data_IF_368080334604
#
_entry.id   IF_368080334604
#
_cell.length_a   1.000
_cell.length_b   1.000
_cell.length_c   1.000
_cell.angle_alpha   90.00
_cell.angle_beta   90.00
_cell.angle_gamma   90.00
#
_symmetry.space_group_name_H-M   'P 1'
#
loop_
_entity.id
_entity.type
_entity.pdbx_description
1 polymer ?
#
# COMPACT_ATOMS: atom_id res chain seq x y z
N UNK A 1 21.11 5.32 -27.03
CA UNK A 1 20.82 6.09 -25.44
C UNK A 1 19.83 4.94 -25.07
N UNK A 2 20.67 3.86 -23.78
CA UNK A 2 19.32 2.87 -23.22
C UNK A 2 18.60 3.82 -22.60
N UNK A 3 17.07 3.58 -22.98
CA UNK A 3 15.79 4.06 -22.63
C UNK A 3 15.78 3.81 -20.93
N UNK A 4 15.68 4.93 -19.59
CA UNK A 4 15.48 4.84 -18.85
C UNK A 4 13.74 4.27 -18.56
N UNK A 5 13.87 3.14 -17.75
CA UNK A 5 13.21 2.33 -17.66
C UNK A 5 12.22 3.59 -16.46
N UNK A 6 10.63 3.48 -16.96
CA UNK A 6 9.38 4.23 -15.89
C UNK A 6 9.23 3.38 -15.00
N UNK A 7 8.77 3.75 -13.63
CA UNK A 7 8.59 3.28 -12.35
C UNK A 7 7.16 2.91 -12.78
N UNK A 8 6.43 2.13 -12.63
CA UNK A 8 5.19 1.58 -12.37
C UNK A 8 4.11 1.66 -11.02
N UNK A 9 3.56 2.65 -10.69
CA UNK A 9 3.44 3.04 -9.98
C UNK A 9 1.71 2.63 -9.34
N UNK A 10 0.86 2.02 -8.64
CA UNK A 10 -0.40 1.62 -8.66
C UNK A 10 -0.45 2.41 -7.01
N UNK A 11 -1.78 3.36 -6.88
CA UNK A 11 -2.13 3.34 -5.84
C UNK A 11 -3.81 2.96 -6.01
N UNK A 12 -3.71 2.16 -3.95
CA UNK A 12 -5.14 1.64 -4.09
C UNK A 12 -5.55 2.48 -2.77
N UNK A 13 -6.57 2.89 -2.98
CA UNK A 13 -7.11 4.07 -2.13
C UNK A 13 -8.59 2.87 -1.76
N UNK A 14 -9.04 2.87 -0.57
CA UNK A 14 -10.24 2.51 0.78
C UNK A 14 -10.66 3.34 1.27
N UNK A 15 -11.03 4.28 0.80
CA UNK A 15 -11.93 5.69 1.62
C UNK A 15 -13.63 6.06 0.80
N UNK A 16 -14.89 5.78 1.34
CA UNK A 16 -15.74 5.47 0.75
C UNK A 16 -15.76 7.46 0.86
N UNK A 17 -16.00 8.16 1.41
CA UNK A 17 -15.95 9.64 1.39
C UNK A 17 -14.07 10.28 0.76
N UNK A 18 -14.59 11.31 -0.09
CA UNK A 18 -13.58 11.79 -0.81
C UNK A 18 -13.06 12.71 -0.29
N UNK A 19 -14.19 13.60 0.53
CA UNK A 19 -13.72 14.66 0.95
C UNK A 19 -12.60 14.24 2.26
N UNK A 20 -12.27 13.31 2.90
CA UNK A 20 -11.48 12.82 4.07
C UNK A 20 -10.29 12.64 3.51
N UNK A 21 -9.76 13.21 5.12
CA UNK A 21 -8.26 14.03 4.82
C UNK A 21 -7.60 12.49 4.54
N UNK A 22 -7.81 11.02 4.74
CA UNK A 22 -7.46 10.07 3.84
C UNK A 22 -7.69 10.03 2.06
N UNK A 23 -8.64 10.26 1.90
CA UNK A 23 -8.91 10.38 0.65
C UNK A 23 -7.90 11.48 -0.38
N UNK A 24 -8.89 12.76 0.42
CA UNK A 24 -8.75 14.54 -0.54
C UNK A 24 -7.00 14.86 -0.04
N UNK A 25 -6.47 14.43 1.38
CA UNK A 25 -5.48 14.53 1.66
C UNK A 25 -4.45 13.66 1.08
N UNK A 26 -4.11 12.69 1.78
CA UNK A 26 -3.12 11.73 1.41
C UNK A 26 -2.93 11.01 0.28
N UNK A 27 -4.22 10.42 -0.61
CA UNK A 27 -4.09 9.87 -1.64
C UNK A 27 -3.93 10.23 -2.94
N UNK A 28 -5.01 12.05 -2.66
CA UNK A 28 -4.30 12.80 -3.58
C UNK A 28 -2.47 13.29 -3.86
N UNK A 29 -2.45 13.72 -2.64
CA UNK A 29 -0.64 14.36 -1.93
C UNK A 29 0.17 13.39 -3.02
N UNK A 30 -0.41 11.62 -2.63
CA UNK A 30 1.15 10.79 -3.75
C UNK A 30 0.39 10.85 -5.21
N UNK A 31 -0.75 11.14 -5.84
CA UNK A 31 -0.85 10.78 -6.80
C UNK A 31 -0.84 12.33 -7.84
N UNK A 32 -0.69 13.39 -6.94
CA UNK A 32 0.08 14.62 -7.55
C UNK A 32 1.37 14.90 -7.72
N UNK A 33 2.29 14.08 -6.22
CA UNK A 33 3.73 13.89 -6.27
C UNK A 33 4.17 13.01 -6.85
N UNK A 34 3.30 11.93 -7.53
CA UNK A 34 4.11 10.95 -8.90
C UNK A 34 3.44 12.10 -10.29
N UNK A 35 2.66 12.76 -10.52
CA UNK A 35 2.27 13.06 -11.98
C UNK A 35 3.10 14.39 -11.93
N UNK A 36 3.21 15.51 -10.78
CA UNK A 36 3.96 16.51 -10.69
C UNK A 36 5.84 16.19 -10.41
N UNK A 37 6.09 15.01 -10.65
CA UNK A 37 7.64 14.99 -10.30
C UNK A 37 8.29 14.44 -11.81
N UNK A 38 9.48 15.31 -11.79
CA UNK A 38 10.80 14.88 -12.91
C UNK A 38 10.99 13.52 -13.13
N UNK A 39 10.67 12.86 -12.27
CA UNK A 39 10.79 11.48 -12.34
C UNK A 39 10.20 10.83 -13.40
N UNK A 40 11.10 9.92 -14.29
CA UNK A 40 9.88 9.25 -15.23
C UNK A 40 9.22 7.54 -14.94
N UNK A 41 7.92 8.02 -14.63
CA UNK A 41 6.89 7.40 -14.00
C UNK A 41 5.83 7.48 -14.47
N UNK A 42 4.77 5.93 -14.33
CA UNK A 42 3.71 5.82 -14.48
C UNK A 42 2.27 5.44 -13.34
N UNK A 43 1.52 6.33 -13.51
CA UNK A 43 0.37 5.98 -12.16
C UNK A 43 -0.61 5.69 -12.48
N UNK A 44 -1.05 4.37 -11.63
CA UNK A 44 -2.49 3.80 -11.92
C UNK A 44 -3.59 4.24 -10.27
N UNK A 45 -4.62 3.93 -10.66
CA UNK A 45 -5.61 4.16 -9.41
C UNK A 45 -6.37 2.96 -9.60
N UNK A 46 -6.51 2.42 -7.86
CA UNK A 46 -7.70 1.06 -7.68
C UNK A 46 -8.22 2.13 -6.39
N UNK A 47 -9.31 2.58 -7.19
CA UNK A 47 -10.32 3.04 -6.06
C UNK A 47 -11.05 2.58 -5.88
N UNK A 48 -11.39 1.67 -4.32
CA UNK A 48 -12.19 0.36 -4.03
C UNK A 48 -13.09 1.02 -3.84
N UNK A 49 -13.89 2.38 -3.68
CA UNK A 49 -15.11 2.91 -3.54
C UNK A 49 -15.80 3.43 -4.81
N UNK A 50 -14.96 3.44 -6.02
CA UNK A 50 -15.47 3.95 -6.90
C UNK A 50 -15.75 2.79 -7.91
N UNK A 51 -15.06 1.80 -7.75
CA UNK A 51 -15.36 0.49 -8.61
C UNK A 51 -16.61 0.18 -8.04
N UNK A 52 -17.17 -0.86 -9.30
CA UNK A 52 -18.18 -1.56 -9.38
C UNK A 52 -17.74 -3.02 -8.14
N UNK A 53 -18.21 -2.95 -7.38
CA UNK A 53 -17.89 -4.03 -6.22
C UNK A 53 -19.23 -4.98 -5.87
N UNK A 54 -20.38 -5.00 -7.27
CA UNK A 54 -21.49 -5.74 -7.04
C UNK A 54 -21.08 -6.79 -7.20
N UNK A 55 -21.57 -8.22 -7.32
CA UNK A 55 -21.73 -9.65 -7.73
C UNK A 55 -22.04 -10.15 -8.84
N UNK A 56 -21.38 -10.87 -9.83
CA UNK A 56 -20.35 -11.45 -10.01
C UNK A 56 -18.99 -10.51 -10.02
N UNK A 57 -17.87 -10.31 -9.66
CA UNK A 57 -16.60 -9.25 -10.02
C UNK A 57 -15.34 -10.29 -10.36
N UNK A 58 -15.79 -11.14 -11.00
CA UNK A 58 -14.11 -11.31 -11.10
C UNK A 58 -13.13 -11.42 -12.54
N UNK A 59 -14.29 -10.33 -13.33
CA UNK A 59 -13.45 -9.47 -14.28
C UNK A 59 -12.74 -7.94 -13.25
N UNK A 60 -13.35 -7.69 -12.36
CA UNK A 60 -12.84 -6.69 -11.95
C UNK A 60 -11.49 -6.82 -10.81
N UNK A 61 -11.90 -8.42 -10.53
CA UNK A 61 -10.57 -9.18 -9.29
C UNK A 61 -9.70 -9.19 -10.32
N UNK A 62 -9.93 -9.98 -11.76
CA UNK A 62 -8.77 -9.74 -12.57
C UNK A 62 -7.71 -8.73 -13.17
N UNK A 63 -8.52 -7.61 -13.34
CA UNK A 63 -8.25 -6.33 -13.68
C UNK A 63 -7.38 -5.69 -12.83
N UNK A 64 -7.73 -5.97 -11.20
CA UNK A 64 -6.91 -5.46 -10.02
C UNK A 64 -5.51 -6.60 -9.93
N UNK A 65 -5.83 -7.67 -10.15
CA UNK A 65 -4.36 -8.80 -10.57
C UNK A 65 -3.61 -8.41 -11.47
N UNK A 66 -3.99 -7.98 -12.70
CA UNK A 66 -3.39 -6.72 -13.74
C UNK A 66 -2.41 -6.21 -13.23
N UNK A 67 -3.47 -5.17 -12.59
CA UNK A 67 -2.23 -4.03 -12.19
C UNK A 67 -1.91 -3.91 -11.21
N UNK A 68 -1.87 -5.07 -10.40
CA UNK A 68 -0.84 -5.54 -8.95
C UNK A 68 0.41 -6.35 -9.67
N UNK A 69 0.07 -6.77 -10.98
CA UNK A 69 1.61 -7.72 -11.68
C UNK A 69 2.07 -6.88 -12.06
N UNK A 70 1.58 -5.53 -12.98
CA UNK A 70 2.04 -4.59 -13.67
C UNK A 70 2.90 -3.72 -12.62
N UNK A 71 2.68 -3.29 -11.40
CA UNK A 71 3.26 -2.22 -10.45
C UNK A 71 4.31 -2.96 -10.03
N UNK A 72 5.60 -1.86 -9.82
CA UNK A 72 6.47 -1.89 -9.53
C UNK A 72 6.54 -1.23 -7.98
N UNK A 73 5.86 -0.63 -7.81
CA UNK A 73 5.53 -0.04 -6.35
C UNK A 73 4.21 0.12 -5.96
N UNK A 74 3.38 -0.30 -5.15
CA UNK A 74 2.18 -0.32 -4.19
C UNK A 74 2.16 0.47 -2.86
N UNK A 75 1.11 1.56 -3.51
CA UNK A 75 0.71 2.28 -2.17
C UNK A 75 -0.70 2.17 -1.75
N UNK A 76 -0.51 1.64 -0.78
CA UNK A 76 -2.14 1.56 0.04
C UNK A 76 -2.39 2.58 0.93
N UNK A 77 -3.71 2.94 0.94
CA UNK A 77 -4.37 4.34 1.54
C UNK A 77 -5.72 4.23 1.92
N UNK A 78 -5.67 3.68 3.19
CA UNK A 78 -6.73 3.08 3.90
C UNK A 78 -6.93 3.97 5.75
N UNK A 79 -8.36 3.90 5.97
CA UNK A 79 -8.38 4.76 7.56
C UNK A 79 -8.74 3.12 8.03
N UNK A 80 -8.63 3.35 9.50
CA UNK A 80 -8.78 2.22 10.58
C UNK A 80 -9.92 2.56 11.19
N UNK A 81 -10.91 1.33 10.56
CA UNK A 81 -12.31 1.19 11.24
C UNK A 81 -12.40 -0.36 12.44
N UNK A 82 -12.70 0.31 13.67
CA UNK A 82 -12.95 -1.37 14.27
C UNK A 82 -11.75 -2.33 14.50
N UNK A 83 -10.47 -1.66 14.45
CA UNK A 83 -9.08 -2.36 14.19
C UNK A 83 -9.04 -3.10 13.22
N UNK A 84 -9.66 -2.69 12.23
CA UNK A 84 -9.09 -3.39 10.88
C UNK A 84 -9.33 -2.33 9.38
N UNK A 85 -8.82 -2.11 8.39
CA UNK A 85 -9.25 -1.51 7.25
C UNK A 85 -10.62 -1.38 7.03
N UNK A 86 -10.93 -0.42 6.21
CA UNK A 86 -12.15 -0.11 5.66
C UNK A 86 -12.90 -1.69 4.80
N UNK A 87 -13.88 -2.12 4.98
CA UNK A 87 -14.37 -3.64 4.32
C UNK A 87 -14.16 -3.84 2.84
N UNK A 88 -13.90 -2.50 1.88
CA UNK A 88 -13.38 -2.81 0.60
C UNK A 88 -12.04 -3.19 0.79
N UNK A 89 -11.25 -2.75 1.45
CA UNK A 89 -9.55 -3.02 1.51
C UNK A 89 -9.44 -4.75 2.01
N UNK A 90 -10.13 -4.83 3.05
CA UNK A 90 -10.47 -6.42 3.37
C UNK A 90 -10.52 -7.01 2.02
N UNK A 91 -11.49 -7.16 1.81
CA UNK A 91 -12.05 -7.54 0.64
C UNK A 91 -11.07 -7.85 -0.40
N UNK A 92 -10.55 -7.07 -0.63
CA UNK A 92 -10.05 -6.09 -2.05
C UNK A 92 -8.46 -7.18 -1.59
N UNK A 93 -7.77 -7.80 0.01
CA UNK A 93 -7.00 -8.66 0.14
C UNK A 93 -7.49 -10.01 0.20
N UNK A 94 -8.38 -10.43 0.33
CA UNK A 94 -9.18 -11.51 0.33
C UNK A 94 -9.29 -12.25 -1.10
N UNK A 95 -9.53 -11.49 -2.13
CA UNK A 95 -10.19 -11.47 -3.41
C UNK A 95 -9.22 -11.51 -4.22
N UNK A 96 -7.91 -10.56 -4.03
CA UNK A 96 -7.18 -10.36 -4.98
C UNK A 96 -5.75 -10.96 -4.66
N UNK A 97 -5.32 -11.06 -3.05
CA UNK A 97 -4.21 -11.95 -2.58
C UNK A 97 -4.54 -13.67 -2.85
N UNK A 98 -4.91 -14.27 -4.06
CA UNK A 98 -5.86 -15.73 -3.09
C UNK A 98 -4.18 -16.66 -3.48
N UNK A 99 -4.35 -17.52 -3.37
CA UNK A 99 -3.12 -18.67 -3.54
C UNK A 99 -3.29 -18.69 -5.15
N UNK A 100 -2.23 -19.22 -5.31
CA UNK A 100 -1.66 -19.28 -7.42
C UNK A 100 -1.54 -18.36 -7.74
N UNK A 101 -1.95 -17.21 -7.09
CA UNK A 101 -1.92 -15.26 -7.62
C UNK A 101 -0.73 -15.16 -6.70
N UNK A 102 -1.06 -14.66 -5.71
CA UNK A 102 -0.24 -13.89 -5.28
C UNK A 102 1.11 -15.18 -3.68
N UNK A 103 0.83 -16.40 -3.42
CA UNK A 103 1.33 -17.16 -3.08
C UNK A 103 1.09 -18.83 -3.29
N UNK A 104 1.73 -19.41 -2.14
CA UNK A 104 1.58 -20.84 -2.64
C UNK A 104 2.08 -21.44 -1.00
N UNK A 105 1.02 -22.47 -0.65
CA UNK A 105 1.86 -23.04 0.11
C UNK A 105 2.78 -24.13 0.15
N UNK A 106 4.24 -24.52 0.87
CA UNK A 106 5.22 -25.18 0.43
C UNK A 106 4.93 -26.46 1.85
N UNK A 107 4.77 -27.40 1.71
CA UNK A 107 5.33 -27.91 2.58
C UNK A 107 6.74 -27.88 3.50
N UNK A 108 6.68 -28.01 4.93
CA UNK A 108 8.03 -27.86 5.36
C UNK A 108 8.25 -29.14 6.36
N UNK A 109 7.51 -29.84 7.37
CA UNK A 109 7.66 -31.04 7.75
C UNK A 109 6.27 -31.13 8.58
N UNK A 110 5.48 -32.25 8.60
CA UNK A 110 4.67 -33.15 8.53
C UNK A 110 3.76 -32.53 8.41
N UNK A 111 2.64 -31.49 8.61
CA UNK A 111 1.10 -31.25 8.58
C UNK A 111 1.40 -29.46 8.09
N UNK A 112 2.55 -28.79 8.64
CA UNK A 112 3.36 -27.88 8.57
C UNK A 112 3.41 -26.83 7.14
N UNK A 113 2.90 -26.47 6.41
CA UNK A 113 3.18 -25.78 5.36
C UNK A 113 3.56 -23.88 5.29
N UNK A 114 4.06 -23.36 4.63
CA UNK A 114 4.75 -22.24 4.41
C UNK A 114 4.43 -21.46 3.43
N UNK A 115 4.14 -20.44 3.39
CA UNK A 115 3.20 -19.70 2.54
C UNK A 115 5.00 -18.93 1.97
N UNK A 116 5.14 -19.65 0.19
CA UNK A 116 6.03 -19.10 -0.66
C UNK A 116 5.37 -17.97 -1.22
N UNK A 117 5.50 -16.59 -0.71
CA UNK A 117 5.20 -15.61 -1.65
C UNK A 117 5.84 -15.45 -3.14
N UNK A 118 4.92 -14.99 -4.21
CA UNK A 118 5.09 -14.54 -6.05
C UNK A 118 5.51 -12.90 -6.09
N UNK A 119 4.77 -12.71 -4.86
CA UNK A 119 5.09 -10.71 -5.49
C UNK A 119 5.95 -10.28 -4.20
N UNK A 120 7.02 -11.01 -4.41
CA UNK A 120 8.47 -10.55 -3.37
C UNK A 120 9.42 -9.61 -3.79
N UNK A 121 8.55 -9.17 -5.53
CA UNK A 121 9.64 -8.21 -5.92
C UNK A 121 8.91 -7.10 -6.08
N UNK A 122 7.74 -6.57 -5.67
CA UNK A 122 6.61 -5.56 -5.42
C UNK A 122 7.40 -4.70 -4.27
N UNK A 123 7.19 -3.75 -4.15
CA UNK A 123 7.95 -2.34 -3.65
C UNK A 123 6.56 -1.54 -2.79
N UNK A 124 6.13 -2.26 -1.49
CA UNK A 124 5.34 -1.47 -0.62
C UNK A 124 5.37 -0.20 -0.05
N UNK A 125 4.48 0.29 0.61
CA UNK A 125 4.43 1.38 1.28
C UNK A 125 2.92 1.68 2.01
N UNK A 126 2.31 2.10 2.72
CA UNK A 126 1.26 2.06 3.37
C UNK A 126 1.37 3.44 4.52
N UNK A 127 -0.33 3.86 3.74
CA UNK A 127 -0.76 5.08 5.00
C UNK A 127 -2.08 4.61 5.87
N UNK A 128 -1.93 4.74 6.74
CA UNK A 128 -3.03 4.44 7.35
C UNK A 128 -3.24 5.68 8.39
N UNK A 129 -4.42 5.85 8.33
CA UNK A 129 -5.44 6.59 9.33
C UNK A 129 -6.10 6.67 10.21
N UNK A 130 -5.76 6.87 11.56
CA UNK A 130 -6.94 6.54 12.76
C UNK A 130 -7.47 7.79 13.41
N UNK A 131 -8.47 7.66 13.92
CA UNK A 131 -9.04 8.38 14.63
C UNK A 131 -9.22 8.50 16.12
N UNK A 132 -8.28 7.71 16.74
CA UNK A 132 -7.95 7.49 17.79
C UNK A 132 -6.52 7.78 17.98
N UNK A 133 -6.13 8.39 19.20
CA UNK A 133 -4.46 8.42 19.32
C UNK A 133 -3.55 7.42 19.62
N UNK A 134 -1.88 7.81 19.53
CA UNK A 134 -1.34 6.57 19.59
C UNK A 134 -1.13 5.56 20.58
N UNK A 135 -1.31 6.26 21.54
CA UNK A 135 -0.84 5.63 22.87
C UNK A 135 -1.78 4.46 22.91
N UNK A 136 -2.94 4.34 23.18
CA UNK A 136 -3.27 3.22 23.74
C UNK A 136 -4.02 2.31 22.69
N UNK A 137 -3.40 2.21 21.32
CA UNK A 137 -3.85 2.00 20.27
C UNK A 137 -1.84 1.17 19.99
N UNK A 138 -1.01 1.84 20.33
CA UNK A 138 0.42 0.95 20.37
C UNK A 138 0.57 0.20 21.41
N UNK A 139 0.00 0.74 23.32
CA UNK A 139 0.44 -0.01 24.37
C UNK A 139 -0.72 -1.09 24.27
N UNK A 140 -1.87 -0.46 24.73
CA UNK A 140 -2.81 -2.02 24.74
C UNK A 140 -3.57 -2.23 23.91
N UNK A 141 -3.63 -1.71 22.79
CA UNK A 141 -3.88 -3.23 21.82
C UNK A 141 -3.16 -2.97 20.62
N UNK A 142 -1.45 -3.28 21.12
CA UNK A 142 -0.39 -4.11 21.19
C UNK A 142 -0.15 -3.26 19.22
N UNK A 143 -0.67 -2.45 18.63
CA UNK A 143 -0.73 -1.62 17.50
C UNK A 143 -0.93 -3.19 16.25
N UNK A 144 -2.36 -3.52 16.80
CA UNK A 144 -3.12 -4.75 16.32
C UNK A 144 -2.69 -5.31 14.59
N UNK A 145 -3.34 -3.52 13.96
CA UNK A 145 -3.74 -3.01 12.84
C UNK A 145 -2.63 -3.44 11.91
N UNK A 146 -1.22 -2.48 12.51
CA UNK A 146 -0.15 -2.57 11.96
C UNK A 146 0.64 -3.85 11.91
N UNK A 147 0.19 -4.39 12.70
CA UNK A 147 1.13 -5.99 13.30
C UNK A 147 0.24 -7.22 12.12
N UNK A 148 -0.89 -7.14 12.49
CA UNK A 148 -1.77 -8.05 11.43
C UNK A 148 -1.52 -7.92 10.19
N UNK A 149 -1.24 -6.36 9.32
CA UNK A 149 -0.87 -6.31 7.51
C UNK A 149 0.18 -6.19 7.72
N UNK A 150 1.06 -5.82 8.51
CA UNK A 150 2.61 -6.30 7.57
C UNK A 150 3.03 -7.59 8.08
N UNK A 151 3.20 -8.26 9.36
CA UNK A 151 3.37 -9.44 9.56
C UNK A 151 2.29 -10.60 9.27
N UNK A 152 1.16 -10.36 9.12
CA UNK A 152 0.23 -11.16 8.05
C UNK A 152 0.16 -11.11 6.61
N UNK A 153 -0.64 -10.08 6.16
CA UNK A 153 -0.86 -9.78 4.75
C UNK A 153 0.11 -10.51 4.25
N UNK A 154 0.94 -9.11 4.53
CA UNK A 154 2.25 -8.33 3.56
C UNK A 154 3.32 -9.58 3.73
N UNK A 155 3.35 -10.40 4.68
CA UNK A 155 4.15 -11.28 4.78
C UNK A 155 4.14 -12.55 3.45
N UNK A 156 3.01 -12.82 4.22
CA UNK A 156 2.17 -14.08 2.72
C UNK A 156 2.44 -13.74 1.44
N UNK A 157 1.99 -11.79 1.15
CA UNK A 157 2.03 -11.74 -0.31
C UNK A 157 3.60 -11.54 -0.88
N UNK A 158 3.96 -10.57 -0.17
CA UNK A 158 5.58 -9.93 -0.42
C UNK A 158 6.19 -10.95 0.29
N UNK A 159 6.62 -11.54 1.02
CA UNK A 159 7.61 -12.02 1.81
C UNK A 159 8.22 -11.32 2.82
N UNK A 160 9.22 -11.94 3.70
CA UNK A 160 9.16 -11.27 4.97
C UNK A 160 10.43 -10.40 4.91
N UNK A 161 9.57 -9.33 5.10
CA UNK A 161 11.16 -7.94 4.54
C UNK A 161 10.67 -6.40 6.18
N UNK A 162 11.49 -6.75 6.89
CA UNK A 162 11.26 -6.00 8.00
C UNK A 162 11.31 -4.65 8.07
N UNK A 163 11.71 -3.95 6.73
CA UNK A 163 11.38 -2.22 6.44
C UNK A 163 9.93 -1.67 5.83
N UNK A 164 9.34 -2.99 5.62
CA UNK A 164 7.46 -3.10 5.50
C UNK A 164 7.21 -1.82 6.86
N UNK A 165 7.45 -2.28 7.78
CA UNK A 165 7.05 -1.66 8.93
C UNK A 165 7.68 -0.48 9.42
N UNK A 166 8.31 -0.21 8.77
CA UNK A 166 8.90 1.72 8.72
C UNK A 166 8.13 2.30 7.71
N UNK A 167 7.98 1.36 6.62
CA UNK A 167 7.42 1.80 5.41
C UNK A 167 5.90 2.17 5.44
N UNK A 168 5.34 1.26 6.67
CA UNK A 168 3.90 1.18 7.05
C UNK A 168 3.88 2.62 8.02
N UNK A 169 3.01 3.73 7.04
CA UNK A 169 2.84 5.08 7.96
C UNK A 169 1.84 5.48 9.40
N UNK A 170 1.37 5.57 9.93
CA UNK A 170 -0.02 5.67 10.85
C UNK A 170 0.06 7.14 11.44
N UNK A 171 -0.83 7.63 10.88
CA UNK A 171 -1.43 9.07 11.36
C UNK A 171 -2.63 9.26 11.97
N UNK A 172 -2.37 9.87 13.33
CA UNK A 172 -3.18 10.03 14.32
C UNK A 172 -4.37 10.93 14.53
N UNK A 173 -5.07 10.16 15.55
CA UNK A 173 -6.25 11.55 16.15
C UNK A 173 -6.71 12.26 14.71
N UNK A 174 -6.69 11.99 13.41
CA UNK A 174 -6.87 12.67 11.98
C UNK A 174 -8.08 13.39 11.99
N UNK A 175 -8.90 13.17 12.77
CA UNK A 175 -10.66 14.45 13.05
C UNK A 175 -10.20 15.22 13.91
N UNK A 176 -9.46 14.88 14.82
CA UNK A 176 -9.03 16.50 16.17
C UNK A 176 -7.52 16.89 15.78
N UNK A 177 -6.84 16.92 14.51
CA UNK A 177 -5.85 17.53 13.87
C UNK A 177 -5.81 18.55 13.43
N UNK A 178 -5.15 19.38 14.04
CA UNK A 178 -4.94 20.75 13.38
C UNK A 178 -4.73 21.21 12.13
N UNK A 179 -4.93 21.74 11.35
CA UNK A 179 -4.03 22.26 9.83
C UNK A 179 -2.93 22.35 9.98
N UNK A 180 -2.38 22.77 10.52
CA UNK A 180 -0.39 23.00 10.55
C UNK A 180 -0.37 21.09 10.84
N UNK A 181 -0.67 20.33 11.58
CA UNK A 181 -1.02 18.99 11.90
C UNK A 181 -1.05 18.04 10.53
N UNK A 182 -2.03 18.31 9.96
CA UNK A 182 -2.79 17.56 8.51
C UNK A 182 -1.21 18.03 7.75
N UNK A 183 -1.11 19.38 7.78
CA UNK A 183 0.17 19.91 6.68
C UNK A 183 1.63 19.17 6.71
N UNK A 184 1.78 18.49 8.15
CA UNK A 184 2.92 18.23 8.60
C UNK A 184 2.39 16.56 7.81
N UNK A 185 1.26 16.23 8.17
CA UNK A 185 1.19 14.49 7.49
C UNK A 185 1.27 14.15 6.17
N UNK A 186 1.53 15.71 5.30
CA UNK A 186 1.38 15.20 3.61
C UNK A 186 2.55 15.56 3.15
N UNK A 187 3.62 16.72 4.09
CA UNK A 187 4.76 16.73 3.96
C UNK A 187 5.45 15.34 3.82
N UNK A 188 5.48 14.60 5.08
CA UNK A 188 5.57 13.47 5.03
C UNK A 188 5.36 12.31 3.54
N UNK A 189 4.40 12.24 3.31
CA UNK A 189 4.01 11.80 2.19
C UNK A 189 4.49 11.75 0.64
N UNK A 190 4.51 13.17 0.70
CA UNK A 190 5.47 13.73 -0.11
C UNK A 190 6.87 13.54 0.07
N UNK A 191 7.06 13.93 0.65
CA UNK A 191 9.15 13.40 0.57
C UNK A 191 9.40 11.90 0.98
N UNK A 192 8.02 11.05 0.97
CA UNK A 192 8.19 9.58 1.21
C UNK A 192 8.24 9.20 -0.56
N UNK A 193 7.19 9.92 -1.22
CA UNK A 193 6.97 9.56 -2.52
C UNK A 193 8.42 9.86 -3.57
N UNK A 194 8.55 11.35 -3.09
CA UNK A 194 10.06 11.48 -3.95
C UNK A 194 10.94 10.94 -3.82
N UNK A 195 11.29 10.49 -2.07
CA UNK A 195 12.58 9.66 -1.92
C UNK A 195 12.40 7.82 -2.23
N UNK A 196 11.23 7.65 -2.81
CA UNK A 196 10.72 6.35 -3.48
C UNK A 196 11.22 6.32 -4.72
N UNK A 197 10.51 7.52 -5.84
CA UNK A 197 11.17 7.84 -7.16
C UNK A 197 12.56 7.95 -7.07
N UNK A 198 13.02 8.81 -6.42
CA UNK A 198 14.93 8.61 -6.69
C UNK A 198 15.59 7.44 -6.58
N UNK A 199 15.21 6.76 -5.36
CA UNK A 199 15.67 5.73 -5.02
C UNK A 199 15.59 4.83 -6.26
N UNK A 200 14.61 4.60 -7.03
CA UNK A 200 13.95 3.76 -8.33
C UNK A 200 14.98 4.25 -9.31
N UNK A 201 15.16 5.26 -9.54
CA UNK A 201 16.30 5.81 -10.45
C UNK A 201 17.67 5.49 -10.36
N UNK A 202 18.58 6.05 -9.13
CA UNK A 202 19.39 5.34 -8.90
C UNK A 202 19.61 3.78 -9.18
N UNK A 203 18.88 3.23 -8.56
CA UNK A 203 18.46 1.66 -8.78
C UNK A 203 18.94 1.68 -10.42
N UNK A 204 17.78 1.80 -11.15
CA UNK A 204 17.79 1.71 -12.98
C UNK A 204 18.96 1.98 -13.18
N UNK A 205 19.93 2.94 -12.70
CA UNK A 205 21.21 3.15 -13.29
C UNK A 205 22.25 2.70 -13.00
N UNK A 206 22.22 2.21 -11.30
CA UNK A 206 23.06 1.22 -10.83
C UNK A 206 23.08 0.17 -12.01
N UNK A 207 22.12 -0.68 -11.86
CA UNK A 207 22.08 -2.13 -12.43
C UNK A 207 22.27 -1.94 -14.43
N UNK A 208 22.34 -0.88 -14.60
CA UNK A 208 22.44 -0.71 -16.34
C UNK A 208 24.71 -0.68 -16.67
N UNK A 209 24.95 -0.25 -15.17
CA UNK A 209 26.69 0.38 -15.23
C UNK A 209 27.34 -1.60 -15.01
N UNK A 210 26.21 -2.43 -14.90
CA UNK A 210 27.45 -3.45 -14.80
C UNK A 210 26.92 -4.34 -16.08
#
# INVERSE_FOLDING_TARGET
MKKLERMQNLIVVGHPDQESFCYNGIFKTIQETLLDSDYLNEVEVIDLYRDDFSRPRTDLIKKYQELVTWADRIYFVSPVWWFRLTPRTEIFFDEVFTPGFAYKFVPVIGPYAYPKPFLSDKKIRTYITHGAPSLPVKTLYLNSVKLRLVMGVFTFVFGWNISRWLKTKQFWSVPFASDKKRAKYLEIVKKDVLKDLKKHQIETISNKSI
#
